data_IF_094420805147
#
_entry.id   IF_094420805147
#
_cell.length_a   1.000
_cell.length_b   1.000
_cell.length_c   1.000
_cell.angle_alpha   90.00
_cell.angle_beta   90.00
_cell.angle_gamma   90.00
#
_symmetry.space_group_name_H-M   'P 1'
#
loop_
_entity.id
_entity.type
_entity.pdbx_description
1 polymer ?
#
# COMPACT_ATOMS: atom_id res chain seq x y z
N UNK A 1 22.89 6.88 44.50
CA UNK A 1 21.38 6.80 44.36
C UNK A 1 20.59 7.79 43.62
N UNK A 2 19.51 7.58 42.98
CA UNK A 2 18.43 8.56 42.50
C UNK A 2 18.54 9.77 43.87
N UNK A 3 18.59 10.55 43.29
CA UNK A 3 18.22 12.14 44.03
C UNK A 3 16.61 12.17 44.37
N UNK A 4 15.84 12.00 45.39
CA UNK A 4 14.42 12.00 45.96
C UNK A 4 13.82 13.53 46.16
N UNK A 5 13.11 13.50 45.57
CA UNK A 5 12.59 14.93 45.43
C UNK A 5 11.31 15.17 46.32
N UNK A 6 11.11 15.63 47.99
CA UNK A 6 9.50 15.53 48.35
C UNK A 6 8.51 16.84 47.77
N UNK A 7 8.05 16.34 47.29
CA UNK A 7 6.44 17.57 47.18
C UNK A 7 5.01 17.07 47.60
N UNK A 8 4.83 18.21 48.04
CA UNK A 8 3.28 18.22 48.87
C UNK A 8 2.13 18.35 47.57
N UNK A 9 1.41 17.69 47.11
CA UNK A 9 -0.06 17.48 46.61
C UNK A 9 -1.07 17.48 47.42
N UNK A 10 -2.39 18.49 46.77
CA UNK A 10 -3.54 18.00 47.15
C UNK A 10 -4.41 17.02 46.37
N UNK A 11 -5.03 15.79 47.02
CA UNK A 11 -5.69 15.00 46.21
C UNK A 11 -7.60 14.63 46.72
N UNK A 12 -7.98 13.93 45.93
CA UNK A 12 -9.11 14.10 46.06
C UNK A 12 -8.99 12.70 47.57
N UNK A 13 -9.64 12.56 48.42
CA UNK A 13 -9.63 11.54 49.29
C UNK A 13 -10.19 9.93 48.42
N UNK A 14 -10.95 9.78 47.61
CA UNK A 14 -11.34 8.84 47.18
C UNK A 14 -10.04 8.25 46.10
N UNK A 15 -9.41 9.20 45.60
CA UNK A 15 -8.24 8.73 44.81
C UNK A 15 -6.75 8.56 45.46
N UNK A 16 -7.06 8.75 46.75
CA UNK A 16 -5.84 8.58 47.65
C UNK A 16 -5.68 7.38 48.48
N UNK A 17 -7.40 6.77 49.04
CA UNK A 17 -8.22 5.32 49.03
C UNK A 17 -7.72 4.74 47.89
N UNK A 18 -8.03 4.89 46.92
CA UNK A 18 -7.56 4.33 45.66
C UNK A 18 -6.23 3.69 45.42
N UNK A 19 -5.47 4.46 46.11
CA UNK A 19 -3.95 4.44 45.38
C UNK A 19 -3.91 3.40 46.84
N UNK A 20 -3.83 3.88 48.15
CA UNK A 20 -3.73 2.81 49.43
C UNK A 20 -4.23 1.83 48.97
N UNK A 21 -5.44 1.08 48.46
CA UNK A 21 -6.09 -0.03 47.91
C UNK A 21 -5.08 -0.71 47.76
N UNK A 22 -5.05 -0.06 46.08
CA UNK A 22 -4.62 -1.09 44.85
C UNK A 22 -2.99 -1.10 45.03
N UNK A 23 -2.02 -0.16 45.58
CA UNK A 23 -0.46 -0.36 45.63
C UNK A 23 -0.29 -1.77 45.72
N UNK A 24 -0.22 -2.54 46.88
CA UNK A 24 0.15 -3.45 47.20
C UNK A 24 -0.65 -5.39 46.33
N UNK A 25 -2.29 -4.81 46.33
CA UNK A 25 -2.10 -6.00 44.59
C UNK A 25 -1.66 -5.58 42.98
N UNK A 26 -0.93 -4.32 43.12
CA UNK A 26 -0.47 -4.33 41.81
C UNK A 26 0.79 -4.77 41.61
N UNK A 27 1.23 -5.27 42.87
CA UNK A 27 2.86 -5.52 43.48
C UNK A 27 3.92 -4.65 43.75
N UNK A 28 3.35 -3.31 44.04
CA UNK A 28 4.39 -2.32 44.71
C UNK A 28 4.21 -2.42 46.07
N UNK A 29 5.13 -1.87 46.72
CA UNK A 29 5.67 -1.86 47.91
C UNK A 29 5.41 -1.08 49.08
N UNK A 30 4.87 0.10 48.31
CA UNK A 30 4.48 1.41 48.78
C UNK A 30 3.32 2.39 48.12
N UNK A 31 2.78 3.14 48.69
CA UNK A 31 1.68 3.96 47.66
C UNK A 31 2.82 5.28 46.63
N UNK A 32 3.85 5.51 47.23
CA UNK A 32 4.75 6.60 46.76
C UNK A 32 5.52 5.64 45.03
N UNK A 33 6.05 4.06 45.10
CA UNK A 33 6.35 3.34 43.96
C UNK A 33 5.09 3.30 43.21
N UNK A 34 4.10 3.29 43.59
CA UNK A 34 2.34 3.17 42.82
C UNK A 34 2.42 4.75 42.11
N UNK A 35 2.07 5.83 42.78
CA UNK A 35 2.16 6.99 41.98
C UNK A 35 3.35 7.27 41.36
N UNK A 36 4.73 7.55 41.55
CA UNK A 36 5.86 7.26 40.67
C UNK A 36 5.90 6.68 39.14
N UNK A 37 5.26 5.14 39.01
CA UNK A 37 4.68 4.79 38.24
C UNK A 37 3.92 5.24 37.58
N UNK A 38 2.66 5.55 38.24
CA UNK A 38 1.52 6.31 37.16
C UNK A 38 1.83 7.32 36.72
N UNK A 39 2.67 7.85 37.24
CA UNK A 39 3.48 9.21 36.55
C UNK A 39 4.07 9.03 35.25
N UNK A 40 4.84 8.26 35.58
CA UNK A 40 5.81 7.63 34.59
C UNK A 40 5.21 7.11 33.34
N UNK A 41 3.76 6.35 33.61
CA UNK A 41 3.47 5.96 32.73
C UNK A 41 2.19 6.84 31.73
N UNK A 42 1.76 7.24 32.74
CA UNK A 42 0.89 8.76 31.86
C UNK A 42 1.78 9.80 30.84
N UNK A 43 3.03 10.15 31.61
CA UNK A 43 4.10 10.78 30.73
C UNK A 43 4.39 10.54 29.43
N UNK A 44 4.79 9.00 29.78
CA UNK A 44 5.25 8.14 28.72
C UNK A 44 3.75 7.99 27.65
N UNK A 45 3.14 7.28 28.17
CA UNK A 45 2.38 7.26 26.98
C UNK A 45 1.37 8.20 26.27
N UNK A 46 1.27 9.37 26.82
CA UNK A 46 1.02 10.44 26.21
C UNK A 46 1.73 10.78 25.00
N UNK A 47 3.47 10.98 25.35
CA UNK A 47 4.53 11.13 24.68
C UNK A 47 4.27 10.41 23.51
N UNK A 48 4.00 8.65 23.62
CA UNK A 48 3.73 8.01 22.47
C UNK A 48 2.54 8.00 21.82
N UNK A 49 1.33 8.76 22.28
CA UNK A 49 0.77 9.03 21.52
C UNK A 49 0.68 10.28 20.68
N UNK A 50 1.42 10.96 20.74
CA UNK A 50 2.01 12.32 20.05
C UNK A 50 2.65 12.02 18.97
N UNK A 51 3.72 11.24 19.35
CA UNK A 51 4.98 10.80 18.76
C UNK A 51 4.43 9.68 17.54
N UNK A 52 3.38 8.46 17.46
CA UNK A 52 2.48 7.84 17.09
C UNK A 52 1.35 8.34 15.81
N UNK A 53 0.90 9.60 16.22
CA UNK A 53 0.29 10.68 15.39
C UNK A 53 1.27 11.03 14.54
N UNK A 54 2.07 11.88 14.67
CA UNK A 54 2.92 12.40 13.71
C UNK A 54 3.47 11.42 12.81
N UNK A 55 4.11 10.27 12.91
CA UNK A 55 4.28 9.05 12.60
C UNK A 55 3.39 8.99 11.45
N UNK A 56 2.64 8.72 12.19
CA UNK A 56 1.58 7.49 11.13
C UNK A 56 1.03 9.11 10.06
N UNK A 57 0.97 10.46 10.14
CA UNK A 57 0.36 10.87 8.82
C UNK A 57 1.92 11.63 8.56
N UNK A 58 3.23 11.13 8.24
CA UNK A 58 4.33 11.54 7.76
C UNK A 58 4.54 10.01 6.78
N UNK A 59 4.04 8.89 7.36
CA UNK A 59 4.16 7.55 6.60
C UNK A 59 2.54 7.50 5.48
N UNK A 60 1.65 8.15 5.65
CA UNK A 60 0.55 8.51 4.91
C UNK A 60 0.73 8.80 3.91
N UNK A 61 0.91 10.08 4.04
CA UNK A 61 2.45 11.49 2.83
C UNK A 61 2.98 10.70 2.01
N UNK A 62 3.90 9.77 2.80
CA UNK A 62 5.07 9.31 1.79
C UNK A 62 4.46 8.28 0.86
N UNK A 63 3.52 7.29 1.62
CA UNK A 63 2.78 6.30 1.01
C UNK A 63 2.14 6.65 -0.42
N UNK A 64 1.49 7.88 0.14
CA UNK A 64 0.40 8.44 -1.77
C UNK A 64 1.52 8.82 -2.18
N UNK A 65 2.72 9.59 -1.65
CA UNK A 65 3.74 10.49 -2.90
C UNK A 65 4.14 9.23 -3.85
N UNK A 66 4.64 7.85 -3.28
CA UNK A 66 5.27 6.79 -3.60
C UNK A 66 4.00 6.12 -4.86
N UNK A 67 3.12 6.28 -4.05
CA UNK A 67 2.13 5.52 -5.14
C UNK A 67 1.88 6.60 -6.38
N UNK A 68 1.80 7.92 -5.96
CA UNK A 68 1.17 9.00 -7.25
C UNK A 68 2.75 9.23 -8.41
N UNK A 69 3.40 8.94 -7.56
CA UNK A 69 5.20 8.63 -8.84
C UNK A 69 4.74 7.33 -9.86
N UNK A 70 4.91 6.42 -8.93
CA UNK A 70 4.32 4.90 -9.55
C UNK A 70 3.33 5.42 -10.68
N UNK A 71 2.43 5.89 -10.52
CA UNK A 71 1.26 6.16 -11.71
C UNK A 71 1.52 7.01 -12.50
N UNK A 72 1.95 7.88 -12.34
CA UNK A 72 2.69 8.93 -13.21
C UNK A 72 3.86 8.36 -14.01
N UNK A 73 4.83 7.41 -13.48
CA UNK A 73 5.27 6.82 -14.20
C UNK A 73 5.19 5.65 -15.15
N UNK A 74 4.17 4.83 -14.89
CA UNK A 74 3.71 3.60 -15.76
C UNK A 74 2.76 4.36 -16.50
N UNK A 75 1.69 5.44 -16.27
CA UNK A 75 1.40 6.10 -17.67
C UNK A 75 2.13 6.46 -18.58
N UNK A 76 3.41 7.08 -18.04
CA UNK A 76 4.33 7.74 -19.12
C UNK A 76 5.09 6.28 -20.17
N UNK A 77 5.15 5.14 -19.28
CA UNK A 77 5.23 4.22 -19.95
C UNK A 77 4.78 3.45 -20.74
N UNK A 78 3.36 3.42 -20.41
CA UNK A 78 2.49 3.12 -21.39
C UNK A 78 1.95 3.94 -22.45
N UNK A 79 2.11 5.15 -22.42
CA UNK A 79 2.31 5.96 -23.52
C UNK A 79 3.23 5.72 -24.65
N UNK A 80 4.42 5.66 -23.94
CA UNK A 80 5.64 5.36 -24.97
C UNK A 80 5.08 3.82 -25.48
N UNK A 81 4.44 2.64 -25.52
CA UNK A 81 4.38 1.57 -25.82
C UNK A 81 3.17 1.80 -26.93
N UNK A 82 1.92 2.55 -25.97
CA UNK A 82 1.03 2.81 -27.23
C UNK A 82 1.47 3.70 -28.65
N UNK A 83 2.61 4.23 -28.43
CA UNK A 83 3.19 4.73 -29.55
C UNK A 83 4.02 4.03 -30.95
N UNK A 84 4.95 2.87 -30.06
CA UNK A 84 5.58 2.23 -30.44
C UNK A 84 4.89 0.79 -31.08
N UNK A 85 3.59 0.46 -30.39
CA UNK A 85 2.47 -0.29 -31.19
C UNK A 85 2.00 0.77 -32.19
N UNK A 86 1.47 1.45 -32.24
CA UNK A 86 0.74 2.38 -33.20
C UNK A 86 2.08 2.79 -34.64
N UNK A 87 3.32 2.70 -34.18
CA UNK A 87 4.08 2.75 -35.41
C UNK A 87 4.34 1.48 -35.60
N UNK A 88 4.11 0.41 -35.50
CA UNK A 88 4.11 -0.92 -35.71
C UNK A 88 2.98 -1.37 -36.37
N UNK A 89 1.67 -0.78 -36.06
CA UNK A 89 0.74 -0.67 -36.82
C UNK A 89 0.68 -0.29 -38.35
N UNK A 90 0.94 1.07 -38.20
CA UNK A 90 1.28 1.71 -39.50
C UNK A 90 1.92 1.39 -40.63
N UNK A 91 3.18 0.53 -40.06
CA UNK A 91 3.83 -0.24 -40.79
C UNK A 91 3.53 -1.46 -41.67
N UNK A 92 2.71 -2.29 -40.81
CA UNK A 92 1.83 -3.37 -41.31
C UNK A 92 0.32 -2.73 -42.11
N UNK A 93 -0.17 -1.59 -42.07
CA UNK A 93 -0.96 -1.15 -43.01
C UNK A 93 -0.26 -0.76 -44.28
N UNK A 94 0.80 -0.69 -44.54
CA UNK A 94 1.73 -0.24 -45.20
C UNK A 94 2.59 -1.90 -46.25
N UNK A 95 2.44 -2.63 -45.42
CA UNK A 95 3.27 -3.99 -45.96
C UNK A 95 2.41 -4.90 -46.46
N UNK A 96 1.06 -4.70 -45.63
CA UNK A 96 -0.33 -6.04 -45.45
C UNK A 96 -1.36 -5.54 -46.04
N UNK A 97 -1.99 -5.93 -46.77
CA UNK A 97 -3.30 -6.14 -47.53
C UNK A 97 -4.67 -6.82 -46.41
N UNK A 98 -5.19 -6.34 -45.56
CA UNK A 98 -6.16 -6.60 -44.84
C UNK A 98 -7.71 -6.70 -44.81
N UNK A 99 -8.69 -7.66 -45.14
CA UNK A 99 -10.02 -7.16 -45.45
C UNK A 99 -10.90 -6.44 -44.24
N UNK A 100 -11.38 -5.73 -44.32
CA UNK A 100 -11.76 -5.27 -42.81
C UNK A 100 -12.81 -5.62 -41.92
N UNK A 101 -13.01 -6.48 -42.39
CA UNK A 101 -13.85 -7.53 -41.42
C UNK A 101 -12.81 -8.32 -40.79
N UNK A 102 -11.93 -8.41 -41.31
CA UNK A 102 -11.07 -9.16 -40.57
C UNK A 102 -9.95 -8.89 -39.25
N UNK A 103 -9.86 -7.45 -39.67
CA UNK A 103 -9.19 -6.46 -38.72
C UNK A 103 -10.26 -6.05 -37.82
N UNK A 104 -11.37 -5.70 -37.82
CA UNK A 104 -12.58 -5.44 -36.90
C UNK A 104 -12.73 -7.15 -36.08
N UNK A 105 -12.10 -8.21 -36.45
CA UNK A 105 -12.43 -9.13 -35.81
C UNK A 105 -11.09 -9.75 -35.32
N UNK A 106 -10.33 -9.41 -35.12
CA UNK A 106 -8.70 -9.56 -34.44
C UNK A 106 -8.65 -9.34 -33.30
N UNK A 107 -8.93 -7.85 -32.68
CA UNK A 107 -9.15 -7.70 -31.44
C UNK A 107 -9.66 -8.90 -30.71
N UNK A 108 -10.91 -8.88 -31.42
CA UNK A 108 -11.78 -10.00 -30.63
C UNK A 108 -11.17 -10.93 -30.04
N UNK A 109 -10.28 -11.75 -31.21
CA UNK A 109 -9.74 -13.26 -30.94
C UNK A 109 -8.11 -12.75 -29.98
N UNK A 110 -7.69 -11.49 -30.26
CA UNK A 110 -6.74 -11.34 -29.16
C UNK A 110 -6.76 -11.24 -27.68
N UNK A 111 -8.15 -10.40 -27.37
CA UNK A 111 -8.75 -10.66 -25.95
C UNK A 111 -8.90 -12.12 -25.58
N UNK A 112 -9.41 -13.18 -26.63
CA UNK A 112 -9.94 -14.04 -26.21
C UNK A 112 -8.20 -15.29 -25.75
N UNK A 113 -7.71 -14.73 -26.64
CA UNK A 113 -6.32 -15.24 -26.09
C UNK A 113 -5.52 -15.20 -25.03
N UNK A 114 -5.31 -14.15 -24.88
CA UNK A 114 -5.17 -12.85 -23.97
C UNK A 114 -5.42 -13.68 -22.64
N UNK A 115 -6.92 -13.53 -22.43
CA UNK A 115 -7.65 -13.58 -21.32
C UNK A 115 -7.20 -15.53 -21.07
N UNK A 116 -7.45 -16.28 -22.17
CA UNK A 116 -7.55 -18.02 -22.01
C UNK A 116 -5.46 -18.71 -21.71
N UNK A 117 -4.81 -17.46 -21.95
CA UNK A 117 -3.11 -17.89 -21.75
C UNK A 117 -2.52 -16.87 -20.64
N UNK A 118 -4.16 -16.43 -19.97
CA UNK A 118 -3.25 -15.70 -18.75
C UNK A 118 -1.96 -14.28 -18.99
N UNK A 119 -2.58 -13.68 -20.13
CA UNK A 119 -1.64 -12.88 -20.35
C UNK A 119 -0.48 -13.15 -21.33
N UNK A 120 0.23 -13.96 -21.47
CA UNK A 120 1.36 -14.86 -22.24
C UNK A 120 0.86 -15.43 -23.04
N UNK A 121 1.09 -14.90 -24.58
CA UNK A 121 0.49 -15.37 -26.07
C UNK A 121 2.29 -15.82 -26.73
N UNK A 122 2.86 -16.79 -26.62
CA UNK A 122 4.26 -17.47 -27.26
C UNK A 122 3.56 -17.10 -28.71
N UNK A 123 4.83 -16.38 -29.86
CA UNK A 123 4.70 -16.76 -31.32
C UNK A 123 4.68 -17.55 -31.94
N UNK A 124 4.82 -18.68 -31.21
CA UNK A 124 4.73 -19.94 -32.02
C UNK A 124 3.07 -21.16 -32.09
N UNK A 125 2.19 -20.39 -30.65
CA UNK A 125 0.56 -20.44 -31.06
C UNK A 125 -0.22 -19.45 -31.51
N UNK A 126 0.36 -18.27 -31.57
CA UNK A 126 -0.20 -16.80 -32.54
C UNK A 126 -0.22 -17.76 -33.72
N UNK A 127 1.21 -17.97 -34.27
CA UNK A 127 1.40 -18.38 -35.87
C UNK A 127 0.12 -19.66 -35.95
N UNK A 128 0.42 -21.09 -35.18
CA UNK A 128 -0.91 -21.94 -35.28
C UNK A 128 -2.25 -21.64 -35.41
N UNK A 129 -2.26 -20.65 -34.96
CA UNK A 129 -4.02 -20.17 -34.85
C UNK A 129 -4.10 -19.26 -35.96
N UNK A 130 -3.03 -18.65 -36.59
CA UNK A 130 -2.97 -18.02 -37.81
C UNK A 130 -2.98 -18.59 -39.23
N UNK A 131 -2.49 -19.76 -39.15
CA UNK A 131 -2.30 -21.12 -39.95
C UNK A 131 -3.74 -21.51 -40.50
N UNK A 132 -4.90 -22.07 -39.03
CA UNK A 132 -5.91 -22.50 -38.87
C UNK A 132 -6.69 -20.94 -39.54
N UNK A 133 -6.44 -20.19 -39.61
CA UNK A 133 -7.35 -18.81 -40.03
C UNK A 133 -6.70 -18.86 -41.56
N UNK A 134 -5.85 -19.16 -42.35
CA UNK A 134 -5.49 -19.19 -43.74
C UNK A 134 -6.40 -20.34 -44.65
N UNK A 135 -6.61 -21.56 -43.51
CA UNK A 135 -7.15 -22.74 -44.22
C UNK A 135 -8.90 -22.44 -44.25
N UNK A 136 -9.48 -21.38 -44.01
CA UNK A 136 -11.06 -20.88 -43.88
C UNK A 136 -11.03 -19.50 -45.08
N UNK A 137 -9.89 -19.33 -45.33
CA UNK A 137 -9.90 -18.50 -46.65
C UNK A 137 -9.49 -18.89 -48.19
#
# INVERSE_FOLDING_TARGET
>A
MRKTEKITVSLPSDTVKLADEAYAGLGFSNRLELINAAIREYVTHDLMRQFTGELTEIYQKIERSEIKELEQHLSKLSYKIAVELAQIYMLLATAVELPYDVDRSLRGKAVKQVNHLKGFVPLSKAVKEAEKLEELL
#
